data_IF_461978873004
#
_entry.id   IF_461978873004
#
_cell.length_a   1.000
_cell.length_b   1.000
_cell.length_c   1.000
_cell.angle_alpha   90.00
_cell.angle_beta   90.00
_cell.angle_gamma   90.00
#
_symmetry.space_group_name_H-M   'P 1'
#
loop_
_entity.id
_entity.type
_entity.pdbx_description
1 polymer ?
#
# COMPACT_ATOMS: atom_id res chain seq x y z
N UNK A 1 -9.41 -2.17 -21.63
CA UNK A 1 -9.20 -0.25 -21.60
C UNK A 1 -7.97 -0.19 -21.77
N UNK A 2 -7.09 1.00 -23.09
CA UNK A 2 -6.13 1.12 -22.43
C UNK A 2 -6.18 2.26 -20.85
N UNK A 3 -4.62 2.05 -20.35
CA UNK A 3 -4.84 2.77 -19.09
C UNK A 3 -5.14 4.09 -19.51
N UNK A 4 -5.68 4.73 -19.03
CA UNK A 4 -5.87 6.60 -19.16
C UNK A 4 -5.17 7.03 -18.19
N UNK A 5 -3.86 7.89 -19.20
CA UNK A 5 -2.61 8.10 -18.15
C UNK A 5 -2.82 9.25 -17.95
N UNK A 6 -3.46 9.80 -16.47
CA UNK A 6 -4.38 11.27 -15.73
C UNK A 6 -2.78 12.04 -16.04
N UNK A 7 -2.75 13.24 -16.64
CA UNK A 7 -2.15 14.30 -16.78
C UNK A 7 -1.96 15.50 -16.30
N UNK A 8 -2.69 15.56 -15.16
CA UNK A 8 -2.61 16.88 -13.93
C UNK A 8 -1.06 17.17 -13.35
N UNK A 9 -0.79 17.91 -13.58
CA UNK A 9 0.14 18.66 -12.82
C UNK A 9 0.00 18.84 -11.62
N UNK A 10 -0.13 17.74 -10.43
CA UNK A 10 -0.64 18.29 -8.73
C UNK A 10 0.60 19.54 -8.01
N UNK A 11 -0.43 20.31 -7.45
CA UNK A 11 -0.06 21.16 -6.83
C UNK A 11 0.03 20.92 -5.47
N UNK A 12 -0.31 19.59 -5.07
CA UNK A 12 0.19 19.24 -3.58
C UNK A 12 0.72 17.68 -3.90
N UNK A 13 1.06 17.04 -2.41
CA UNK A 13 2.29 16.29 -2.65
C UNK A 13 1.80 15.11 -3.37
N UNK A 14 2.65 14.83 -4.13
CA UNK A 14 2.56 13.27 -4.70
C UNK A 14 3.78 12.43 -4.54
N UNK A 15 3.27 11.13 -3.92
CA UNK A 15 3.94 10.13 -3.66
C UNK A 15 5.23 9.88 -5.16
N UNK A 16 4.78 9.70 -5.87
CA UNK A 16 4.87 9.66 -7.29
C UNK A 16 4.45 10.51 -8.57
N UNK A 17 5.52 12.15 -8.71
CA UNK A 17 5.08 13.13 -9.52
C UNK A 17 4.21 12.87 -10.66
N UNK A 18 5.29 11.62 -11.46
CA UNK A 18 5.09 11.39 -13.12
C UNK A 18 4.21 10.21 -13.54
N UNK A 19 3.02 10.10 -11.92
CA UNK A 19 1.90 9.18 -12.00
C UNK A 19 1.04 9.50 -10.87
N UNK A 20 0.04 10.41 -11.42
CA UNK A 20 -1.13 10.68 -10.32
C UNK A 20 -1.94 9.46 -9.81
N UNK A 21 -2.27 8.50 -10.85
CA UNK A 21 -2.87 7.48 -10.53
C UNK A 21 -2.09 6.83 -9.25
N UNK A 22 -1.22 6.60 -9.41
CA UNK A 22 -0.40 6.20 -8.62
C UNK A 22 -0.26 6.63 -6.97
N UNK A 23 0.14 7.69 -7.37
CA UNK A 23 -0.16 9.09 -5.89
C UNK A 23 -1.22 9.17 -5.35
N UNK A 24 -2.37 9.01 -6.54
CA UNK A 24 -3.53 8.92 -5.64
C UNK A 24 -3.91 8.04 -4.32
N UNK A 25 -3.77 6.65 -5.19
CA UNK A 25 -3.57 5.27 -4.67
C UNK A 25 -2.81 5.52 -3.46
N UNK A 26 -1.86 5.93 -3.26
CA UNK A 26 -0.55 5.73 -2.16
C UNK A 26 -1.09 7.05 -1.24
N UNK A 27 -1.73 8.10 -1.66
CA UNK A 27 -1.96 9.20 -0.87
C UNK A 27 -3.41 8.35 0.29
N UNK A 28 -4.40 7.81 -0.34
CA UNK A 28 -5.22 6.99 -0.13
C UNK A 28 -4.84 5.98 1.25
N UNK A 29 -4.10 5.33 1.03
CA UNK A 29 -3.01 4.22 1.30
C UNK A 29 -2.80 5.09 2.86
N UNK A 30 -1.60 6.17 3.18
CA UNK A 30 -1.28 7.16 3.83
C UNK A 30 -2.71 7.97 4.69
N UNK A 31 -3.45 8.19 3.93
CA UNK A 31 -4.83 8.80 4.61
C UNK A 31 -5.57 7.49 5.27
N UNK A 32 -5.22 6.32 5.07
CA UNK A 32 -6.05 5.34 6.08
C UNK A 32 -5.32 4.84 6.86
N UNK A 33 -4.48 5.16 6.89
CA UNK A 33 -2.59 5.06 8.46
C UNK A 33 -3.66 5.04 9.85
N UNK A 34 -4.12 6.74 9.75
CA UNK A 34 -5.05 7.42 11.01
C UNK A 34 -6.44 5.67 11.69
N UNK A 35 -6.73 5.25 10.50
CA UNK A 35 -7.52 4.02 11.05
C UNK A 35 -7.40 3.00 11.49
N UNK A 36 -5.82 2.92 11.44
CA UNK A 36 -5.42 1.56 11.40
C UNK A 36 -5.78 0.44 10.22
N UNK A 37 -5.45 1.29 8.78
CA UNK A 37 -6.07 0.44 7.51
C UNK A 37 -4.59 0.17 6.90
N UNK A 38 -3.88 1.23 7.45
CA UNK A 38 -2.34 0.97 6.57
C UNK A 38 -1.02 1.09 7.72
N UNK A 39 -0.04 0.86 7.72
CA UNK A 39 1.37 1.61 8.28
C UNK A 39 1.64 2.07 6.90
N UNK A 40 2.22 3.51 7.30
CA UNK A 40 3.04 4.57 6.22
C UNK A 40 4.47 3.89 6.49
N UNK A 41 5.02 3.33 7.48
CA UNK A 41 6.23 2.41 6.96
C UNK A 41 6.35 1.36 5.37
N UNK A 42 5.10 0.46 6.22
CA UNK A 42 4.92 -0.63 4.89
C UNK A 42 4.43 -0.24 3.26
N UNK A 43 3.56 0.84 3.70
CA UNK A 43 3.20 1.80 2.26
C UNK A 43 4.62 2.36 1.86
N UNK A 44 5.34 3.11 2.35
CA UNK A 44 6.82 3.61 1.85
C UNK A 44 8.03 2.73 0.94
N UNK A 45 7.65 1.31 2.20
CA UNK A 45 8.81 0.07 1.25
C UNK A 45 8.14 -0.30 0.10
N UNK A 46 6.86 -0.58 -0.45
CA UNK A 46 6.05 -0.74 -1.27
C UNK A 46 6.56 0.37 -2.55
N UNK A 47 5.98 1.87 -2.14
CA UNK A 47 6.83 2.72 -2.65
C UNK A 47 8.38 2.91 -3.07
N UNK A 48 9.18 2.59 -2.55
CA UNK A 48 10.34 2.64 -3.05
C UNK A 48 10.56 1.53 -3.92
N UNK A 49 10.13 0.47 -3.88
CA UNK A 49 10.54 -0.92 -5.41
C UNK A 49 9.53 -0.07 -6.49
N UNK A 50 8.53 0.37 -6.12
CA UNK A 50 7.93 1.16 -7.61
C UNK A 50 8.42 2.20 -8.39
N UNK A 51 9.20 2.62 -7.50
CA UNK A 51 9.98 4.13 -7.76
C UNK A 51 10.60 3.57 -9.22
N UNK A 52 11.09 2.40 -9.05
CA UNK A 52 11.95 1.81 -10.38
C UNK A 52 11.49 1.49 -11.71
N UNK A 53 9.89 1.02 -11.70
CA UNK A 53 9.34 1.11 -13.05
C UNK A 53 8.20 1.87 -12.65
N UNK A 54 7.88 3.34 -12.82
CA UNK A 54 6.75 3.68 -12.62
C UNK A 54 5.48 3.43 -14.09
N UNK A 55 4.38 3.35 -13.80
CA UNK A 55 3.44 2.74 -14.75
C UNK A 55 3.46 1.51 -14.94
N UNK A 56 4.51 0.46 -14.40
CA UNK A 56 4.33 -1.40 -14.19
C UNK A 56 3.41 -1.26 -13.87
N UNK A 57 2.41 -2.16 -13.72
CA UNK A 57 0.85 -2.50 -13.35
C UNK A 57 0.96 -3.73 -13.07
N UNK A 58 2.10 -4.31 -13.50
CA UNK A 58 2.37 -5.75 -12.68
C UNK A 58 3.29 -5.85 -11.80
N UNK A 59 3.80 -4.57 -11.76
CA UNK A 59 5.14 -4.67 -10.23
C UNK A 59 3.62 -3.80 -9.56
N UNK A 60 3.08 -3.04 -9.41
CA UNK A 60 1.97 -2.39 -8.84
C UNK A 60 1.17 -3.52 -7.40
N UNK A 61 0.83 -4.61 -8.81
CA UNK A 61 0.06 -5.75 -7.91
C UNK A 61 0.99 -6.29 -7.44
N UNK A 62 2.24 -7.17 -7.91
CA UNK A 62 2.82 -7.51 -7.29
C UNK A 62 3.47 -7.16 -5.96
N UNK A 63 3.87 -6.40 -5.92
CA UNK A 63 4.57 -5.63 -4.38
C UNK A 63 3.56 -5.63 -3.16
N UNK A 64 2.10 -4.95 -4.08
CA UNK A 64 0.74 -4.90 -2.93
C UNK A 64 0.61 -6.39 -2.25
N UNK A 65 0.36 -6.85 -3.18
CA UNK A 65 -0.03 -8.30 -2.89
C UNK A 65 0.86 -9.01 -2.30
N UNK A 66 2.45 -9.16 -2.59
CA UNK A 66 3.30 -9.38 -1.20
C UNK A 66 3.33 -8.66 0.27
N UNK A 67 3.30 -7.28 -0.23
CA UNK A 67 2.77 -6.61 1.19
C UNK A 67 1.93 -7.29 2.21
N UNK A 68 0.63 -7.20 1.11
CA UNK A 68 -0.70 -8.03 2.45
C UNK A 68 -0.20 -9.36 2.66
N UNK A 69 0.24 -10.24 1.99
CA UNK A 69 0.63 -11.67 2.41
C UNK A 69 1.78 -11.66 3.47
N UNK A 70 2.94 -10.62 3.75
CA UNK A 70 3.60 -10.46 4.81
C UNK A 70 2.99 -9.78 5.98
N UNK A 71 2.08 -9.05 6.19
CA UNK A 71 1.16 -8.28 7.11
C UNK A 71 0.13 -9.47 7.45
N UNK A 72 -0.13 -10.27 6.28
CA UNK A 72 -1.10 -11.37 7.30
C UNK A 72 -0.13 -12.51 7.50
N UNK A 73 0.76 -13.07 7.25
CA UNK A 73 1.66 -13.81 8.15
C UNK A 73 1.99 -13.47 9.31
N UNK A 74 2.10 -11.81 9.83
CA UNK A 74 2.65 -11.54 10.80
C UNK A 74 1.19 -11.78 11.91
N UNK A 75 -0.55 -11.36 11.49
CA UNK A 75 -1.40 -12.00 11.82
C UNK A 75 -1.60 -13.14 12.44
N UNK A 76 -1.33 -13.90 11.13
CA UNK A 76 -1.06 -15.49 11.63
C UNK A 76 -0.28 -15.55 12.47
N UNK A 77 0.91 -15.35 13.22
CA UNK A 77 1.62 -15.33 14.15
C UNK A 77 1.21 -14.91 15.20
N UNK A 78 0.60 -13.85 15.69
CA UNK A 78 0.20 -13.16 16.72
C UNK A 78 -0.92 -14.36 17.03
N UNK A 79 -1.76 -14.53 16.11
CA UNK A 79 -3.07 -15.63 16.41
C UNK A 79 -2.57 -16.86 16.78
N UNK A 80 -1.54 -17.36 16.58
CA UNK A 80 -1.01 -18.51 16.91
C UNK A 80 -0.45 -18.07 18.59
N UNK A 81 0.25 -17.11 18.64
CA UNK A 81 0.56 -16.80 19.99
C UNK A 81 -0.72 -16.43 20.94
N UNK A 82 -2.40 -16.63 20.86
CA UNK A 82 -3.14 -15.79 21.23
C UNK A 82 -3.31 -14.19 21.49
N UNK A 83 -2.52 -13.50 20.75
CA UNK A 83 -2.40 -12.20 21.10
C UNK A 83 -3.65 -11.82 20.08
N UNK A 84 -4.75 -12.01 20.38
CA UNK A 84 -6.18 -11.73 18.97
C UNK A 84 -6.10 -10.25 18.90
N UNK A 85 -6.09 -9.31 19.57
CA UNK A 85 -5.95 -7.86 19.30
C UNK A 85 -5.16 -7.76 17.88
N UNK A 86 -3.57 -7.91 18.30
CA UNK A 86 -2.70 -7.41 17.39
C UNK A 86 -3.03 -8.31 15.88
N UNK A 87 -3.45 -9.74 16.43
CA UNK A 87 -3.89 -10.38 15.13
C UNK A 87 -4.84 -9.65 13.84
N UNK A 88 -5.64 -9.26 15.09
CA UNK A 88 -6.94 -8.25 14.21
C UNK A 88 -6.43 -7.18 13.58
N UNK A 89 -5.42 -6.40 13.87
CA UNK A 89 -4.77 -5.44 13.86
C UNK A 89 -4.24 -5.01 12.35
N UNK A 90 -3.38 -6.78 12.18
CA UNK A 90 -2.78 -7.35 11.51
C UNK A 90 -3.50 -7.18 10.24
N UNK A 91 -4.51 -8.15 10.39
CA UNK A 91 -5.43 -8.65 9.39
C UNK A 91 -6.76 -7.64 8.77
N UNK A 92 -6.66 -6.10 9.30
CA UNK A 92 -7.25 -5.01 9.40
C UNK A 92 -6.71 -4.71 7.99
N UNK A 93 -5.08 -4.29 8.09
CA UNK A 93 -4.30 -3.77 7.44
C UNK A 93 -4.05 -4.60 5.93
N UNK A 94 -4.00 -5.94 6.19
CA UNK A 94 -3.33 -6.60 5.15
C UNK A 94 -4.78 -6.99 3.80
N UNK A 95 -5.93 -6.65 3.95
CA UNK A 95 -7.05 -6.36 3.17
C UNK A 95 -7.50 -5.11 2.55
N UNK A 96 -7.21 -3.76 3.42
CA UNK A 96 -7.42 -2.71 2.72
C UNK A 96 -6.39 -2.65 1.50
#
# INVERSE_FOLDING_TARGET
>A
MPPVKATGKAEWFTYFPDDYRWSASVCMLISAAQWGGSDIGEVDRVGRVLRKRIGDDELWFREWIKMGGQVRALGMAEERRGNRLSAAAYFKRACL
#
